data_IF_065310723448
#
_entry.id   IF_065310723448
#
_cell.length_a   1.000
_cell.length_b   1.000
_cell.length_c   1.000
_cell.angle_alpha   90.00
_cell.angle_beta   90.00
_cell.angle_gamma   90.00
#
_symmetry.space_group_name_H-M   'P 1'
#
loop_
_entity.id
_entity.type
_entity.pdbx_description
1 polymer ?
#
# COMPACT_ATOMS: atom_id res chain seq x y z
N UNK A 1 27.45 -22.56 14.20
CA UNK A 1 26.17 -22.10 13.96
C UNK A 1 25.78 -21.67 12.27
N UNK A 2 24.40 -21.74 11.79
CA UNK A 2 24.47 -21.63 10.67
C UNK A 2 23.18 -20.77 11.20
N UNK A 3 22.97 -19.29 10.71
CA UNK A 3 21.73 -18.46 10.15
C UNK A 3 21.38 -17.97 8.64
N UNK A 4 20.40 -18.40 8.87
CA UNK A 4 19.29 -17.95 6.96
C UNK A 4 18.14 -17.76 7.71
N UNK A 5 17.75 -17.03 6.90
CA UNK A 5 16.19 -16.39 6.47
C UNK A 5 15.37 -17.42 5.69
N UNK A 6 16.62 -18.32 5.04
CA UNK A 6 16.38 -19.43 3.68
C UNK A 6 15.81 -20.39 4.29
N UNK A 7 15.38 -21.26 5.21
CA UNK A 7 16.01 -22.56 6.02
C UNK A 7 15.83 -23.15 4.71
N UNK A 8 14.33 -23.21 3.57
CA UNK A 8 14.68 -24.11 2.52
C UNK A 8 15.44 -24.34 1.76
N UNK A 9 16.71 -23.65 1.84
CA UNK A 9 18.19 -23.55 0.82
C UNK A 9 19.29 -24.38 1.19
N UNK A 10 18.71 -25.12 3.07
CA UNK A 10 19.88 -25.99 3.45
C UNK A 10 19.56 -26.64 3.14
N UNK A 11 20.74 -27.97 2.57
CA UNK A 11 20.24 -29.28 2.33
C UNK A 11 19.42 -29.65 3.73
N UNK A 12 19.07 -31.08 3.52
CA UNK A 12 18.41 -31.90 4.46
C UNK A 12 19.13 -32.37 5.21
N UNK A 13 20.27 -32.51 4.60
CA UNK A 13 21.31 -33.64 5.39
C UNK A 13 22.05 -33.02 6.67
N UNK A 14 22.62 -31.74 6.53
CA UNK A 14 22.93 -30.86 7.46
C UNK A 14 21.98 -30.33 7.99
N UNK A 15 20.73 -30.21 7.89
CA UNK A 15 19.57 -30.10 8.77
C UNK A 15 18.58 -30.76 9.62
N UNK A 16 19.46 -32.13 9.47
CA UNK A 16 18.99 -33.64 10.01
C UNK A 16 20.31 -33.75 11.32
N UNK A 17 21.25 -33.13 11.44
CA UNK A 17 22.20 -33.10 12.35
C UNK A 17 22.39 -31.53 13.12
N UNK A 18 21.46 -30.44 12.77
CA UNK A 18 21.62 -28.99 13.51
C UNK A 18 20.12 -29.22 14.65
N UNK A 19 20.37 -28.71 15.60
CA UNK A 19 19.41 -27.77 16.65
C UNK A 19 18.82 -27.00 15.77
N UNK A 20 17.35 -26.62 15.64
CA UNK A 20 17.28 -25.57 14.40
C UNK A 20 16.33 -24.42 15.43
N UNK A 21 16.41 -23.67 15.36
CA UNK A 21 15.59 -22.26 16.24
C UNK A 21 15.21 -21.57 15.41
N UNK A 22 13.61 -21.28 15.25
CA UNK A 22 13.22 -20.40 14.07
C UNK A 22 12.63 -19.08 14.84
N UNK A 23 13.07 -18.04 14.49
CA UNK A 23 12.86 -16.38 14.87
C UNK A 23 11.68 -15.64 14.26
N UNK A 24 10.53 -15.33 14.52
CA UNK A 24 9.65 -14.57 14.17
C UNK A 24 10.07 -13.65 13.92
N UNK A 25 9.37 -12.44 12.83
CA UNK A 25 9.83 -11.15 13.08
C UNK A 25 8.96 -10.71 13.80
N UNK A 26 9.52 -9.22 14.89
CA UNK A 26 9.25 -8.48 15.71
C UNK A 26 7.62 -7.96 15.20
N UNK A 27 6.63 -7.71 16.15
CA UNK A 27 5.50 -7.20 15.24
C UNK A 27 5.62 -5.20 15.61
N UNK A 28 5.16 -4.73 14.83
CA UNK A 28 5.15 -3.45 14.23
C UNK A 28 4.91 -2.81 15.61
N UNK A 29 3.83 -3.10 16.57
CA UNK A 29 3.67 -2.68 17.97
C UNK A 29 4.61 -2.76 18.82
N UNK A 30 5.55 -4.13 18.95
CA UNK A 30 6.62 -3.69 20.18
C UNK A 30 8.10 -3.40 19.40
N UNK A 31 8.23 -3.05 17.92
CA UNK A 31 8.94 -2.00 17.32
C UNK A 31 8.64 -0.48 17.63
N UNK A 32 7.66 -0.43 17.55
CA UNK A 32 7.28 1.07 18.00
C UNK A 32 7.54 1.02 19.61
N UNK A 33 6.92 0.33 20.32
CA UNK A 33 7.22 0.46 22.13
C UNK A 33 8.56 0.93 22.48
N UNK A 34 9.52 -0.34 21.44
CA UNK A 34 10.74 -0.21 21.88
C UNK A 34 11.47 0.93 21.16
N UNK A 35 11.15 1.75 20.52
CA UNK A 35 11.85 2.69 19.43
C UNK A 35 11.22 4.05 20.02
N UNK A 36 9.63 3.61 20.69
CA UNK A 36 9.64 5.03 22.09
C UNK A 36 10.62 5.02 23.38
N UNK A 37 10.67 3.87 23.72
CA UNK A 37 12.04 3.55 24.59
C UNK A 37 13.10 4.28 24.54
N UNK A 38 13.99 3.81 23.24
CA UNK A 38 15.08 4.80 23.36
C UNK A 38 14.97 5.75 22.64
N UNK A 39 13.35 6.68 22.34
CA UNK A 39 13.45 7.71 22.28
C UNK A 39 13.47 8.59 23.55
N UNK A 40 12.73 8.10 24.49
CA UNK A 40 12.61 8.25 25.95
C UNK A 40 14.72 8.67 26.43
N UNK A 41 14.70 7.11 26.27
CA UNK A 41 15.98 7.58 27.01
C UNK A 41 17.27 8.38 26.58
N UNK A 42 16.95 8.28 25.43
CA UNK A 42 18.37 9.64 24.46
C UNK A 42 17.66 11.38 24.48
N UNK A 43 16.88 11.31 25.33
CA UNK A 43 15.47 12.70 25.32
C UNK A 43 14.92 13.27 23.71
N UNK A 44 14.83 11.96 23.09
CA UNK A 44 14.61 12.77 21.47
C UNK A 44 12.87 12.61 21.54
N UNK A 45 12.25 13.95 20.84
CA UNK A 45 10.81 13.78 21.02
C UNK A 45 10.45 13.17 19.94
N UNK A 46 9.35 12.24 19.84
CA UNK A 46 8.93 11.58 19.00
C UNK A 46 7.57 11.73 18.64
N UNK A 47 7.05 11.43 17.61
CA UNK A 47 5.40 11.33 17.49
C UNK A 47 5.18 9.80 17.06
N UNK A 48 3.99 9.14 18.19
CA UNK A 48 3.60 7.52 17.34
C UNK A 48 3.63 7.42 16.04
N UNK A 49 2.88 8.16 15.12
CA UNK A 49 2.82 7.72 14.23
C UNK A 49 4.11 7.97 12.95
N UNK A 50 5.21 8.74 13.51
CA UNK A 50 6.44 8.70 12.99
C UNK A 50 7.12 7.42 13.35
N UNK A 51 6.89 7.26 14.63
CA UNK A 51 7.57 5.95 15.11
C UNK A 51 7.04 4.79 14.41
N UNK A 52 5.35 4.34 14.08
CA UNK A 52 4.95 4.05 13.03
C UNK A 52 5.28 3.51 12.02
N UNK A 53 5.41 4.44 11.26
CA UNK A 53 6.08 4.82 9.60
C UNK A 53 7.46 4.00 9.83
N UNK A 54 8.19 4.31 10.78
CA UNK A 54 9.70 3.65 10.88
C UNK A 54 9.96 1.79 11.34
N UNK A 55 8.56 1.77 11.74
CA UNK A 55 8.68 0.22 11.96
C UNK A 55 7.98 -0.02 11.01
N UNK A 56 7.07 0.12 10.37
CA UNK A 56 6.47 -0.51 9.08
C UNK A 56 7.76 -0.49 8.11
N UNK A 57 8.69 0.19 8.02
CA UNK A 57 9.79 0.37 6.93
C UNK A 57 10.78 -0.66 7.11
N UNK A 58 10.64 -0.98 8.41
CA UNK A 58 11.79 -1.84 9.23
C UNK A 58 11.39 -3.67 8.73
N UNK A 59 10.15 -3.52 8.00
CA UNK A 59 9.89 -4.90 8.31
C UNK A 59 10.18 -6.06 9.52
N UNK A 60 10.20 -5.48 10.75
CA UNK A 60 10.41 -6.78 11.41
C UNK A 60 11.88 -6.98 11.83
N UNK A 61 12.44 -6.06 11.52
CA UNK A 61 14.07 -6.22 11.83
C UNK A 61 14.39 -4.98 12.37
N UNK A 62 14.69 -5.10 13.88
CA UNK A 62 14.61 -4.31 15.03
C UNK A 62 15.97 -3.90 14.46
N UNK A 63 17.00 -4.23 14.36
CA UNK A 63 18.38 -3.58 13.69
C UNK A 63 18.42 -2.22 12.61
N UNK A 64 17.47 -2.74 11.61
CA UNK A 64 16.85 -1.81 10.57
C UNK A 64 16.00 -0.88 11.20
N UNK A 65 15.03 -1.00 12.17
CA UNK A 65 14.41 -0.01 12.57
C UNK A 65 15.04 0.80 13.82
N UNK A 66 16.15 0.47 14.12
CA UNK A 66 17.42 1.24 14.91
C UNK A 66 18.22 2.22 13.82
N UNK A 67 18.12 1.51 13.22
CA UNK A 67 19.05 2.34 12.16
C UNK A 67 18.43 3.41 11.59
N UNK A 68 17.43 3.02 10.49
CA UNK A 68 16.08 4.41 10.46
C UNK A 68 15.75 5.27 11.19
N UNK A 69 15.58 5.17 12.53
CA UNK A 69 15.64 6.19 13.31
C UNK A 69 17.05 6.73 13.88
N UNK A 70 18.03 6.66 14.26
CA UNK A 70 19.31 7.13 14.03
C UNK A 70 19.26 8.40 12.84
N UNK A 71 18.92 7.56 11.51
CA UNK A 71 19.27 8.60 10.64
C UNK A 71 18.18 9.45 10.40
N UNK A 72 16.93 9.28 10.80
CA UNK A 72 15.58 10.23 11.27
C UNK A 72 16.15 11.21 12.38
N UNK A 73 16.54 10.68 13.38
CA UNK A 73 16.93 11.81 14.50
C UNK A 73 18.49 12.73 13.68
N UNK A 74 18.97 12.10 13.12
CA UNK A 74 20.28 13.11 12.81
C UNK A 74 19.66 14.00 11.87
N UNK A 75 18.96 13.68 10.83
CA UNK A 75 17.78 14.41 9.94
C UNK A 75 17.06 15.69 11.06
N UNK A 76 16.59 15.76 11.95
CA UNK A 76 15.56 16.34 12.72
C UNK A 76 16.09 17.18 14.00
N UNK A 77 17.51 16.45 14.23
CA UNK A 77 17.95 17.33 15.64
C UNK A 77 17.22 16.80 17.15
N UNK A 78 16.50 15.97 16.64
CA UNK A 78 16.29 15.32 17.43
C UNK A 78 14.37 15.81 18.00
N UNK A 79 13.48 16.77 17.01
CA UNK A 79 12.59 16.50 17.41
C UNK A 79 11.80 15.84 15.93
N UNK A 80 11.23 14.55 15.93
CA UNK A 80 10.36 13.45 15.30
C UNK A 80 9.56 14.19 15.03
N UNK A 81 8.72 14.45 14.02
CA UNK A 81 7.22 14.67 13.45
C UNK A 81 7.23 13.32 12.29
N UNK A 82 5.96 12.92 12.02
CA UNK A 82 5.58 12.41 11.06
C UNK A 82 5.66 12.82 9.82
N UNK A 83 5.52 14.38 9.11
CA UNK A 83 6.21 14.90 8.17
C UNK A 83 7.24 14.16 7.82
N UNK A 84 8.38 14.54 9.09
CA UNK A 84 9.77 14.60 8.92
C UNK A 84 10.33 13.50 8.11
N UNK A 85 9.69 12.62 9.32
CA UNK A 85 9.53 10.78 8.96
C UNK A 85 9.70 10.85 7.16
N UNK A 86 8.23 10.98 6.57
CA UNK A 86 7.70 10.65 5.24
C UNK A 86 8.52 11.71 4.16
N UNK A 87 9.25 12.64 4.78
CA UNK A 87 10.20 13.29 3.65
C UNK A 87 11.33 12.41 3.83
N UNK A 88 11.88 12.29 4.77
CA UNK A 88 13.35 11.39 4.91
C UNK A 88 13.50 10.59 4.58
N UNK A 89 12.52 9.91 4.77
CA UNK A 89 12.41 8.60 4.24
C UNK A 89 11.87 8.01 3.05
N UNK A 90 11.01 9.29 2.31
CA UNK A 90 10.98 9.42 1.02
C UNK A 90 9.61 7.87 0.68
N UNK A 91 8.93 8.29 1.96
CA UNK A 91 7.58 7.28 2.14
C UNK A 91 6.10 8.55 1.21
N UNK A 92 5.58 7.40 0.53
CA UNK A 92 3.90 8.76 0.22
C UNK A 92 3.21 8.59 1.19
N UNK A 93 2.79 9.73 1.44
CA UNK A 93 1.48 9.57 2.82
C UNK A 93 0.63 9.23 2.56
N UNK A 94 -0.20 8.68 3.39
CA UNK A 94 -1.53 8.29 3.66
C UNK A 94 -2.70 9.30 2.85
N UNK A 95 -2.27 10.39 2.98
CA UNK A 95 -2.93 11.24 3.01
C UNK A 95 -3.86 11.32 1.10
N UNK A 96 -2.44 10.85 0.13
CA UNK A 96 -2.29 10.60 -1.25
C UNK A 96 -3.43 9.45 -1.56
N UNK A 97 -3.74 8.53 -0.84
CA UNK A 97 -4.40 7.45 -1.11
C UNK A 97 -5.71 7.82 -0.71
N UNK A 98 -6.09 8.20 0.51
CA UNK A 98 -6.96 8.88 1.02
C UNK A 98 -8.03 9.15 -0.25
N UNK A 99 -7.37 10.82 -0.32
CA UNK A 99 -7.91 11.47 -1.87
C UNK A 99 -8.41 10.80 -3.10
N UNK A 100 -6.87 10.24 -3.12
CA UNK A 100 -7.19 9.16 -4.57
C UNK A 100 -8.86 8.12 -4.28
N UNK A 101 -8.58 7.74 -3.57
CA UNK A 101 -10.21 6.84 -3.26
C UNK A 101 -11.06 7.94 -2.75
N UNK A 102 -11.24 8.78 -2.28
CA UNK A 102 -12.40 9.67 -2.58
C UNK A 102 -12.58 10.14 -4.12
N UNK A 103 -11.87 10.43 -4.82
CA UNK A 103 -11.97 11.02 -6.21
C UNK A 103 -12.63 9.82 -7.49
N UNK A 104 -11.79 8.52 -7.03
CA UNK A 104 -12.59 7.34 -7.44
C UNK A 104 -14.17 7.13 -6.73
N UNK A 105 -14.55 7.38 -5.72
CA UNK A 105 -16.11 7.02 -5.52
C UNK A 105 -16.71 8.18 -6.09
N UNK A 106 -15.86 9.32 -6.47
CA UNK A 106 -16.85 10.70 -7.12
C UNK A 106 -16.72 10.55 -8.65
N UNK A 107 -15.92 9.39 -9.63
CA UNK A 107 -15.74 8.97 -10.49
C UNK A 107 -14.91 10.64 -11.27
N UNK A 108 -14.23 11.08 -10.54
CA UNK A 108 -13.14 12.11 -10.96
C UNK A 108 -11.71 11.88 -11.31
N UNK A 109 -12.00 11.43 -12.31
CA UNK A 109 -10.96 10.56 -12.97
C UNK A 109 -9.82 12.06 -13.47
N UNK A 110 -10.36 13.36 -14.02
CA UNK A 110 -9.38 14.12 -14.13
C UNK A 110 -8.14 14.28 -12.38
N UNK A 111 -8.79 14.62 -11.69
CA UNK A 111 -8.42 14.80 -10.09
C UNK A 111 -7.26 13.61 -9.97
N UNK A 112 -7.97 11.93 -9.70
CA UNK A 112 -6.65 11.27 -9.91
C UNK A 112 -5.79 11.52 -10.45
N UNK A 113 -5.51 11.70 -11.79
CA UNK A 113 -4.38 11.66 -12.69
C UNK A 113 -4.00 12.71 -12.44
N UNK A 114 -4.60 14.01 -12.08
CA UNK A 114 -3.42 14.95 -11.57
C UNK A 114 -2.77 15.10 -10.34
N UNK A 115 -3.31 14.26 -9.58
CA UNK A 115 -2.73 13.83 -8.26
C UNK A 115 -1.41 12.80 -8.52
N UNK A 116 -2.01 11.97 -9.57
CA UNK A 116 -1.01 11.02 -10.08
C UNK A 116 0.58 11.94 -10.65
N UNK A 117 0.25 12.82 -11.78
CA UNK A 117 1.50 13.70 -11.56
C UNK A 117 1.55 14.68 -10.77
N UNK A 118 1.28 15.09 -9.48
CA UNK A 118 2.20 15.49 -8.54
C UNK A 118 3.26 14.67 -7.70
N UNK A 119 2.45 13.01 -7.38
CA UNK A 119 3.31 12.50 -6.96
C UNK A 119 4.61 11.86 -7.71
N UNK A 120 4.75 11.32 -8.93
CA UNK A 120 5.56 11.57 -9.69
C UNK A 120 6.56 12.74 -9.92
N UNK A 121 6.18 14.11 -10.09
CA UNK A 121 6.76 15.04 -9.80
C UNK A 121 7.87 15.28 -8.77
N UNK A 122 7.03 14.83 -7.79
CA UNK A 122 8.48 15.11 -6.47
C UNK A 122 9.07 13.37 -6.26
N UNK A 123 9.11 12.61 -7.76
CA UNK A 123 10.24 11.78 -7.77
C UNK A 123 10.02 10.13 -7.18
N UNK A 124 8.65 10.34 -6.87
CA UNK A 124 8.13 8.56 -6.26
C UNK A 124 8.05 8.08 -7.94
N UNK A 125 8.17 6.62 -7.49
CA UNK A 125 8.29 5.64 -8.62
C UNK A 125 6.85 5.10 -8.80
N UNK A 126 6.23 5.20 -9.95
CA UNK A 126 4.70 4.36 -10.08
C UNK A 126 4.67 2.90 -9.55
N UNK A 127 5.82 2.31 -9.53
CA UNK A 127 5.62 0.92 -8.94
C UNK A 127 5.11 1.10 -7.39
N UNK A 128 6.06 1.73 -6.54
CA UNK A 128 5.57 2.02 -5.39
C UNK A 128 4.51 2.45 -5.14
N UNK A 129 3.88 3.77 -6.31
CA UNK A 129 2.58 3.51 -6.09
C UNK A 129 1.53 3.00 -5.95
N UNK A 130 1.50 2.54 -7.14
CA UNK A 130 0.37 1.02 -7.66
C UNK A 130 0.39 0.38 -6.34
N UNK A 131 1.25 -0.39 -5.86
CA UNK A 131 1.70 -0.81 -4.57
C UNK A 131 1.41 -0.54 -3.08
N UNK A 132 1.56 0.74 -3.15
CA UNK A 132 1.12 1.04 -2.13
C UNK A 132 -0.83 1.62 -2.44
N UNK A 133 -1.01 2.04 -3.36
CA UNK A 133 -2.59 2.19 -3.45
C UNK A 133 -3.33 0.57 -3.43
N UNK A 134 -2.90 -0.57 -4.23
CA UNK A 134 -3.41 -1.86 -3.54
C UNK A 134 -3.22 -2.03 -2.43
N UNK A 135 -2.15 -1.89 -1.15
CA UNK A 135 -2.43 -2.05 -0.37
C UNK A 135 -3.42 -1.54 0.86
N UNK A 136 -3.31 0.00 0.79
CA UNK A 136 -4.26 0.92 0.51
C UNK A 136 -6.11 0.40 0.85
N UNK A 137 -6.11 0.06 -0.80
CA UNK A 137 -7.77 -0.76 -0.63
C UNK A 137 -7.90 -2.57 0.36
N UNK A 138 -6.45 -3.00 0.33
CA UNK A 138 -6.47 -3.71 1.33
C UNK A 138 -6.83 -3.35 2.40
N UNK A 139 -6.25 -2.60 3.30
CA UNK A 139 -6.56 -1.99 4.26
C UNK A 139 -8.03 -1.22 4.49
N UNK A 140 -8.68 -1.03 3.97
CA UNK A 140 -9.67 -0.38 3.81
C UNK A 140 -10.70 -1.71 3.78
N UNK A 141 -10.52 -2.79 3.01
CA UNK A 141 -11.34 -4.21 2.94
C UNK A 141 -10.97 -4.48 4.30
N UNK A 142 -9.69 -4.75 5.07
CA UNK A 142 -10.16 -5.08 6.49
C UNK A 142 -10.46 -4.45 7.43
N UNK A 143 -10.19 -3.02 7.30
CA UNK A 143 -11.22 -1.83 8.46
C UNK A 143 -12.54 -2.46 7.89
N UNK A 144 -13.75 -2.90 7.20
CA UNK A 144 -14.61 -3.02 7.47
C UNK A 144 -15.72 -3.66 8.30
N UNK A 145 -14.76 -4.60 9.07
CA UNK A 145 -14.95 -5.96 9.89
C UNK A 145 -13.86 -6.09 11.38
N UNK A 146 -14.75 -5.28 11.88
CA UNK A 146 -14.39 -5.14 13.51
C UNK A 146 -13.31 -6.45 13.90
N UNK A 147 -13.67 -8.04 13.64
CA UNK A 147 -12.81 -8.91 13.87
C UNK A 147 -11.34 -8.96 12.80
N UNK A 148 -11.63 -7.94 11.91
CA UNK A 148 -10.35 -8.08 11.08
C UNK A 148 -9.52 -6.49 11.43
N UNK A 149 -9.83 -5.67 12.47
CA UNK A 149 -9.47 -4.74 12.51
C UNK A 149 -7.41 -4.83 13.23
N UNK A 150 -7.84 -5.77 14.31
CA UNK A 150 -6.08 -5.82 14.46
C UNK A 150 -4.90 -6.65 13.41
N UNK A 151 -5.60 -6.92 12.13
CA UNK A 151 -4.54 -6.78 10.82
C UNK A 151 -4.25 -5.30 10.34
N UNK A 152 -4.59 -4.40 11.05
CA UNK A 152 -4.27 -3.00 10.46
C UNK A 152 -3.28 -2.63 11.09
N UNK A 153 -2.37 -2.57 10.74
CA UNK A 153 -1.31 -2.44 11.46
C UNK A 153 -0.49 -0.39 10.96
N UNK A 154 -1.20 0.15 11.48
CA UNK A 154 -1.42 2.02 11.71
C UNK A 154 -1.72 2.35 13.16
N UNK A 155 -1.18 3.42 12.95
CA UNK A 155 -1.34 4.28 14.25
C UNK A 155 -2.93 4.22 14.91
N UNK A 156 -3.60 4.91 15.40
CA UNK A 156 -4.75 5.04 15.87
C UNK A 156 -5.39 5.92 15.15
N UNK A 157 -4.80 7.15 14.77
CA UNK A 157 -5.36 8.30 14.15
C UNK A 157 -5.58 8.03 12.43
N UNK A 158 -4.77 7.47 11.99
CA UNK A 158 -4.72 6.62 10.54
C UNK A 158 -5.80 5.80 10.48
N UNK A 159 -6.25 4.89 11.77
CA UNK A 159 -7.48 3.29 11.84
C UNK A 159 -8.30 4.12 11.72
N UNK A 160 -8.51 5.16 12.26
CA UNK A 160 -9.84 5.91 12.26
C UNK A 160 -10.46 6.59 11.10
N UNK A 161 -9.34 6.92 10.02
CA UNK A 161 -9.54 7.29 8.78
C UNK A 161 -10.01 6.05 8.10
N UNK A 162 -9.52 4.74 7.96
CA UNK A 162 -9.81 4.46 7.69
C UNK A 162 -10.81 3.33 7.63
N UNK A 163 -11.38 3.74 9.02
CA UNK A 163 -12.67 2.91 9.30
C UNK A 163 -13.64 3.80 8.36
N UNK A 164 -13.66 5.04 8.54
CA UNK A 164 -14.40 6.20 8.35
C UNK A 164 -14.47 5.94 6.52
N UNK A 165 -13.41 5.88 5.95
CA UNK A 165 -13.88 5.82 4.44
C UNK A 165 -14.15 4.73 3.84
N UNK A 166 -13.81 3.14 4.62
CA UNK A 166 -13.90 2.00 4.63
C UNK A 166 -15.80 2.14 4.56
N UNK A 167 -16.27 2.15 5.21
CA UNK A 167 -17.87 2.82 5.25
C UNK A 167 -18.31 3.17 3.78
N UNK A 168 -17.98 4.22 2.79
CA UNK A 168 -17.98 4.92 1.70
C UNK A 168 -17.61 3.90 0.84
N UNK A 169 -16.30 2.99 0.86
CA UNK A 169 -16.08 2.11 0.12
C UNK A 169 -17.33 0.81 -0.33
N UNK A 170 -17.83 0.41 -1.48
CA UNK A 170 -18.69 -0.79 -1.54
C UNK A 170 -17.85 -1.74 -1.94
N UNK A 171 -17.57 -3.55 -1.13
CA UNK A 171 -17.04 -4.49 -1.44
C UNK A 171 -16.84 -4.59 -3.09
N UNK A 172 -17.74 -4.87 -3.85
CA UNK A 172 -17.08 -5.26 -5.29
C UNK A 172 -16.16 -3.96 -5.76
N UNK A 173 -16.49 -2.63 -5.38
CA UNK A 173 -15.30 -2.24 -5.47
C UNK A 173 -14.27 -2.21 -5.43
N UNK A 174 -13.72 -2.38 -3.92
CA UNK A 174 -12.65 -3.02 -3.75
C UNK A 174 -12.09 -3.87 -4.33
N UNK A 175 -12.39 -5.30 -4.23
CA UNK A 175 -12.13 -6.31 -4.82
C UNK A 175 -11.51 -6.25 -6.24
N UNK A 176 -12.57 -5.20 -7.24
CA UNK A 176 -11.59 -4.81 -8.57
C UNK A 176 -11.32 -3.93 -8.65
N UNK A 177 -10.79 -3.03 -7.56
CA UNK A 177 -9.49 -1.65 -8.09
C UNK A 177 -8.39 -2.77 -7.29
N UNK A 178 -8.14 -3.74 -6.39
CA UNK A 178 -7.03 -4.41 -5.69
C UNK A 178 -7.19 -5.47 -7.23
N UNK A 179 -7.83 -5.99 -7.83
CA UNK A 179 -7.28 -6.48 -8.76
C UNK A 179 -7.00 -5.88 -9.87
N UNK A 180 -6.88 -5.05 -10.68
CA UNK A 180 -6.84 -3.61 -11.24
C UNK A 180 -5.17 -3.27 -11.08
N UNK A 181 -4.92 -2.76 -10.11
CA UNK A 181 -3.94 -2.34 -9.16
C UNK A 181 -2.57 -3.37 -9.14
N UNK A 182 -3.44 -5.08 -8.97
CA UNK A 182 -2.59 -6.31 -9.15
C UNK A 182 -2.24 -6.48 -10.26
N UNK A 183 -3.23 -6.35 -11.16
CA UNK A 183 -2.93 -6.96 -12.44
C UNK A 183 -1.64 -5.33 -13.36
N UNK A 184 -1.72 -4.01 -13.13
CA UNK A 184 -0.72 -3.14 -13.06
C UNK A 184 0.78 -3.52 -12.67
N UNK A 185 0.72 -3.84 -11.95
CA UNK A 185 2.14 -4.85 -10.84
C UNK A 185 2.72 -5.70 -11.33
N UNK A 186 1.94 -6.68 -11.63
CA UNK A 186 2.16 -7.91 -12.38
C UNK A 186 3.10 -7.37 -13.90
N UNK A 187 2.21 -6.76 -15.08
CA UNK A 187 2.49 -6.25 -15.86
C UNK A 187 3.94 -4.87 -15.73
N UNK A 188 3.95 -3.78 -14.72
CA UNK A 188 4.44 -2.68 -14.48
C UNK A 188 5.84 -2.73 -15.10
N UNK A 189 7.14 -4.15 -15.31
CA UNK A 189 8.15 -4.46 -15.90
C UNK A 189 8.26 -4.79 -16.83
N UNK A 190 7.11 -5.40 -17.77
CA UNK A 190 6.79 -5.76 -18.97
C UNK A 190 6.59 -4.45 -19.77
N UNK A 191 5.97 -3.57 -19.32
CA UNK A 191 5.90 -2.36 -20.03
C UNK A 191 6.42 -1.58 -20.76
N UNK A 192 6.13 -1.33 -22.00
CA UNK A 192 7.22 -0.16 -22.45
C UNK A 192 6.93 1.17 -22.15
N UNK A 193 5.39 1.88 -21.77
CA UNK A 193 5.21 2.72 -21.38
C UNK A 193 4.64 2.94 -19.47
N UNK A 194 5.49 2.75 -18.30
CA UNK A 194 5.23 2.49 -17.96
C UNK A 194 3.86 3.21 -17.22
N UNK A 195 4.42 5.04 -17.37
CA UNK A 195 3.43 6.10 -16.96
C UNK A 195 1.72 6.14 -17.69
N UNK A 196 1.80 5.36 -18.81
CA UNK A 196 0.61 4.83 -19.33
C UNK A 196 -0.24 4.01 -18.95
N UNK A 197 0.56 2.91 -18.53
CA UNK A 197 -0.11 1.78 -17.66
C UNK A 197 -0.27 2.05 -16.28
N UNK A 198 0.01 2.80 -15.58
CA UNK A 198 -0.72 3.52 -14.40
C UNK A 198 -1.84 4.17 -14.31
N UNK A 199 -2.01 5.23 -15.57
CA UNK A 199 -3.16 6.12 -15.65
C UNK A 199 -4.62 5.37 -16.13
N UNK A 200 -3.72 4.16 -16.99
CA UNK A 200 -5.06 3.45 -17.14
C UNK A 200 -5.54 2.81 -16.17
N UNK A 201 -4.77 1.96 -15.69
CA UNK A 201 -5.02 1.74 -13.84
C UNK A 201 -6.18 2.59 -13.41
N UNK A 202 -5.75 3.71 -12.63
CA UNK A 202 -6.51 4.70 -12.26
C UNK A 202 -7.69 5.15 -12.88
N UNK A 203 -7.74 5.58 -14.20
CA UNK A 203 -9.10 5.30 -15.06
C UNK A 203 -10.21 4.38 -15.23
N UNK A 204 -9.03 3.18 -14.79
CA UNK A 204 -10.39 1.88 -14.96
C UNK A 204 -10.95 1.44 -13.36
N UNK A 205 -9.80 1.96 -12.29
CA UNK A 205 -10.43 2.23 -11.42
C UNK A 205 -11.39 3.23 -11.04
N UNK A 206 -11.54 4.42 -11.08
CA UNK A 206 -12.43 5.66 -11.26
C UNK A 206 -13.70 5.10 -11.87
N UNK A 207 -13.90 3.93 -13.02
CA UNK A 207 -14.61 4.21 -13.77
C UNK A 207 -15.57 2.53 -13.08
N UNK A 208 -15.64 2.09 -12.57
CA UNK A 208 -15.95 1.15 -11.58
C UNK A 208 -17.32 1.56 -11.01
N UNK A 209 -16.92 2.72 -10.32
CA UNK A 209 -18.35 3.63 -9.53
C UNK A 209 -19.20 4.14 -10.92
N UNK A 210 -18.77 4.33 -12.02
CA UNK A 210 -19.62 4.88 -13.19
C UNK A 210 -20.03 3.25 -13.66
N UNK A 211 -20.10 2.56 -13.81
CA UNK A 211 -20.11 1.10 -13.79
C UNK A 211 -21.87 0.50 -13.14
N UNK A 212 -20.96 0.87 -12.22
CA UNK A 212 -22.48 0.72 -10.94
C UNK A 212 -23.58 1.30 -10.94
N UNK A 213 -23.72 2.82 -11.34
CA UNK A 213 -24.70 3.70 -11.45
C UNK A 213 -25.60 3.40 -12.59
N UNK A 214 -25.00 2.68 -13.92
CA UNK A 214 -25.71 2.25 -15.02
C UNK A 214 -26.60 1.26 -14.70
N UNK A 215 -26.28 0.32 -14.37
CA UNK A 215 -27.01 -0.94 -13.52
C UNK A 215 -28.20 -0.52 -12.45
N UNK A 216 -28.13 0.44 -11.52
CA UNK A 216 -28.78 0.82 -10.79
C UNK A 216 -29.81 1.69 -11.50
N UNK A 217 -29.92 2.72 -12.77
CA UNK A 217 -30.57 2.75 -13.93
C UNK A 217 -31.11 2.31 -14.90
N UNK A 218 -31.07 0.82 -14.71
CA UNK A 218 -31.47 0.20 -15.83
C UNK A 218 -31.11 -0.05 -17.02
N UNK A 219 -29.98 0.67 -17.37
CA UNK A 219 -29.50 0.83 -18.57
C UNK A 219 -28.57 -1.16 -19.25
N UNK A 220 -29.13 -1.67 -19.10
CA UNK A 220 -28.26 -3.14 -19.39
C UNK A 220 -27.34 -2.84 -20.47
N UNK A 221 -26.55 -2.90 -20.65
CA UNK A 221 -25.28 -2.69 -21.91
C UNK A 221 -25.83 -4.09 -23.01
N UNK A 222 -26.14 -3.08 -23.96
CA UNK A 222 -27.21 -3.99 -25.52
C UNK A 222 -25.36 -4.92 -25.81
N UNK A 223 -25.89 -6.33 -26.34
CA UNK A 223 -24.66 -6.96 -26.90
C UNK A 223 -24.36 -6.07 -27.77
N UNK A 224 -23.04 -6.18 -28.19
CA UNK A 224 -22.06 -5.88 -29.47
C UNK A 224 -22.10 -7.43 -29.96
N UNK A 225 -22.84 -7.01 -30.83
CA UNK A 225 -23.54 -8.21 -32.31
C UNK A 225 -21.86 -8.39 -33.10
N UNK A 226 -21.25 -8.95 -32.93
CA UNK A 226 -20.13 -9.15 -34.01
C UNK A 226 -20.98 -9.92 -35.24
N UNK A 227 -20.65 -9.18 -35.98
CA UNK A 227 -21.53 -9.78 -37.60
C UNK A 227 -20.12 -9.85 -38.45
N UNK A 228 -19.60 -11.96 -38.28
CA UNK A 228 -19.04 -12.13 -38.56
C UNK A 228 -19.52 -11.69 -40.66
N UNK A 229 -17.93 -11.04 -41.04
CA UNK A 229 -18.37 -10.91 -42.53
C UNK A 229 -17.53 -12.00 -42.95
N UNK A 230 -18.70 -12.81 -43.26
CA UNK A 230 -18.34 -13.88 -44.74
C UNK A 230 -17.36 -13.74 -45.28
N UNK A 231 -15.90 -14.09 -45.93
CA UNK A 231 -15.43 -14.08 -47.13
C UNK A 231 -15.71 -14.75 -48.26
N UNK A 232 -16.28 -14.29 -49.24
CA UNK A 232 -16.66 -14.89 -50.53
C UNK A 232 -14.95 -15.47 -51.17
N UNK A 233 -15.43 -16.65 -50.69
CA UNK A 233 -14.40 -16.76 -51.95
C UNK A 233 -14.93 -16.78 -53.97
N UNK A 234 -14.09 -16.67 -54.51
CA UNK A 234 -14.30 -16.62 -55.76
C UNK A 234 -13.00 -17.19 -56.40
#
# INVERSE_FOLDING_TARGET
ILATTEKHKILPTILSRCQIYDFNRISVENTVAHLAYVASKEGITAEPEALNVIALKADGGMRDALSIFDQVVSFTGGHITYQSVIENLNVLDYEYYFKLTDHFLENKVGDALLLLNDVLSKGFDGSHFITGLSSHFRDLLVSKDPATLPLLEVGASIRQRYQTQAQKCPLPFLYRAMKLCNDCDLNYRASKNKRLLVELTLIQVAQITAEGDDIANGHSPKPVSYTHLRAHET
#
